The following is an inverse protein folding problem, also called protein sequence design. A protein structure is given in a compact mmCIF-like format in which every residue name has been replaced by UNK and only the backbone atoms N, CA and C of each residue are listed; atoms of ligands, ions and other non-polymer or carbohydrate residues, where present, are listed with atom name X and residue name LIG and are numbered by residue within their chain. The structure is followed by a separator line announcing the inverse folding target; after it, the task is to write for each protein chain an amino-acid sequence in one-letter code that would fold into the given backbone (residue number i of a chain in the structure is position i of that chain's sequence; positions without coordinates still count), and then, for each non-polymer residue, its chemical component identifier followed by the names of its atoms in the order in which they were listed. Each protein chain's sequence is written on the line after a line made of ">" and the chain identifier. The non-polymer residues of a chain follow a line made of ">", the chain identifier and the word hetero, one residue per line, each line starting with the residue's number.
data_IF_078819052133
#
_entry.id   IF_078819052133
#
_cell.length_a   1.000
_cell.length_b   1.000
_cell.length_c   1.000
_cell.angle_alpha   90.00
_cell.angle_beta   90.00
_cell.angle_gamma   90.00
#
_symmetry.space_group_name_H-M   'P 1'
#
loop_
_entity.id
_entity.type
_entity.pdbx_description
1 polymer ?
#
# COMPACT_ATOMS: atom_id res chain seq x y z
N UNK A 1 0.77 -7.09 24.77
CA UNK A 1 0.28 -7.12 23.17
C UNK A 1 0.46 -8.81 23.35
N UNK A 2 -1.33 -8.81 23.23
CA UNK A 2 -1.97 -10.23 22.28
C UNK A 2 -1.13 -10.80 20.92
N UNK A 3 -0.92 -11.87 20.88
CA UNK A 3 -0.68 -12.43 19.55
C UNK A 3 -0.85 -12.20 18.32
N UNK A 4 -2.22 -11.86 18.05
CA UNK A 4 -2.66 -11.03 16.85
C UNK A 4 -2.42 -9.86 16.68
N UNK A 5 -2.11 -9.20 17.78
CA UNK A 5 -2.06 -7.74 17.21
C UNK A 5 0.08 -7.91 16.85
N UNK A 6 0.68 -8.72 17.59
CA UNK A 6 2.02 -8.31 17.26
C UNK A 6 2.30 -9.03 15.43
N UNK A 7 1.05 -10.26 15.34
CA UNK A 7 1.46 -11.11 13.86
C UNK A 7 0.80 -9.55 13.12
N UNK A 8 -0.53 -9.34 13.43
CA UNK A 8 -0.56 -8.07 12.20
C UNK A 8 -0.13 -7.30 11.89
N UNK A 9 1.08 -6.58 13.30
CA UNK A 9 2.18 -5.42 13.66
C UNK A 9 3.20 -5.93 12.13
N UNK A 10 3.51 -7.19 12.41
CA UNK A 10 4.49 -7.71 11.83
C UNK A 10 3.85 -8.08 9.92
N UNK A 11 2.69 -8.42 9.99
CA UNK A 11 2.24 -8.41 8.57
C UNK A 11 2.20 -6.97 7.73
N UNK A 12 1.78 -5.88 8.77
CA UNK A 12 1.39 -4.69 8.09
C UNK A 12 2.94 -3.58 7.45
N UNK A 13 4.15 -4.39 8.33
CA UNK A 13 5.58 -4.03 8.39
C UNK A 13 5.72 -5.01 7.07
N UNK A 14 5.69 -6.15 6.99
CA UNK A 14 6.14 -6.75 5.60
C UNK A 14 5.68 -6.35 4.33
N UNK A 15 4.50 -5.90 4.15
CA UNK A 15 3.45 -5.32 3.23
C UNK A 15 3.94 -3.86 3.16
N UNK A 16 4.44 -3.37 3.78
CA UNK A 16 5.18 -1.60 3.44
C UNK A 16 6.43 -1.54 3.03
N UNK A 17 7.41 -2.71 3.21
CA UNK A 17 8.57 -3.36 2.89
C UNK A 17 8.73 -3.52 1.58
N UNK A 18 7.32 -4.56 1.41
CA UNK A 18 7.01 -4.71 0.13
C UNK A 18 7.28 -4.01 -1.09
N UNK A 19 6.18 -2.71 -0.32
CA UNK A 19 5.78 -1.24 -0.96
C UNK A 19 7.26 -0.76 -1.38
N UNK A 20 7.76 -0.37 -0.26
CA UNK A 20 9.09 -0.06 -0.39
C UNK A 20 10.24 -0.16 -2.17
N UNK A 21 10.41 -2.01 -1.92
CA UNK A 21 11.04 -2.37 -2.50
C UNK A 21 10.12 -2.88 -3.83
N UNK A 22 8.86 -2.56 -4.29
CA UNK A 22 8.17 -2.08 -5.64
C UNK A 22 8.32 -1.03 -6.22
N UNK A 23 8.89 0.03 -5.40
CA UNK A 23 8.65 1.51 -5.53
C UNK A 23 10.24 1.57 -6.29
N UNK A 24 11.10 0.85 -5.42
CA UNK A 24 12.36 0.69 -6.06
C UNK A 24 12.53 0.12 -7.71
N UNK A 25 11.93 -0.75 -7.34
CA UNK A 25 11.81 -1.78 -8.61
C UNK A 25 11.29 -0.74 -10.24
N UNK A 26 10.34 -0.19 -9.48
CA UNK A 26 9.58 0.71 -10.74
C UNK A 26 10.72 2.11 -11.33
N UNK A 27 11.11 2.47 -10.23
CA UNK A 27 11.84 4.02 -10.21
C UNK A 27 13.26 3.07 -11.04
N UNK A 28 14.25 1.76 -10.81
CA UNK A 28 14.85 1.20 -11.74
C UNK A 28 14.40 0.96 -12.95
N UNK A 29 13.63 0.40 -13.46
CA UNK A 29 12.73 -0.02 -14.75
C UNK A 29 12.73 1.71 -15.66
N UNK A 30 12.20 2.78 -14.76
CA UNK A 30 11.89 4.28 -15.28
C UNK A 30 13.29 4.98 -15.53
N UNK A 31 14.19 4.90 -14.60
CA UNK A 31 15.16 5.30 -15.08
C UNK A 31 16.26 4.26 -16.22
N UNK A 32 15.92 2.66 -16.27
CA UNK A 32 16.34 2.38 -17.64
C UNK A 32 16.07 2.99 -19.03
N UNK A 33 14.35 3.64 -19.01
CA UNK A 33 13.93 3.79 -19.72
C UNK A 33 14.26 5.36 -20.04
N UNK A 34 14.85 5.84 -19.90
CA UNK A 34 15.50 7.12 -20.01
C UNK A 34 16.65 7.42 -19.93
N UNK A 35 17.50 6.47 -19.56
CA UNK A 35 18.96 5.99 -20.44
C UNK A 35 18.92 5.79 -21.38
N UNK A 36 18.15 4.15 -21.97
CA UNK A 36 18.20 3.34 -22.77
C UNK A 36 16.85 3.41 -23.67
N UNK A 37 16.47 4.27 -23.43
CA UNK A 37 14.75 4.25 -24.67
C UNK A 37 13.71 3.93 -24.02
N UNK A 38 12.58 4.05 -24.23
CA UNK A 38 11.49 3.67 -23.66
C UNK A 38 11.09 2.19 -24.93
N UNK A 39 10.76 1.28 -24.21
CA UNK A 39 9.90 -0.21 -24.83
C UNK A 39 9.09 -0.10 -23.88
N UNK A 40 7.43 -0.97 -24.56
CA UNK A 40 6.60 -1.53 -24.04
C UNK A 40 6.65 -2.33 -23.09
N UNK A 41 7.74 -3.22 -22.65
CA UNK A 41 8.06 -3.49 -21.51
C UNK A 41 8.52 -3.36 -20.38
N UNK A 42 9.53 -2.36 -20.58
CA UNK A 42 9.69 -1.70 -19.60
C UNK A 42 8.69 -0.52 -18.60
N UNK A 43 7.77 -0.49 -20.22
CA UNK A 43 6.40 0.78 -19.04
C UNK A 43 5.50 -0.23 -18.42
N UNK A 44 5.43 -1.72 -18.92
CA UNK A 44 4.69 -2.69 -18.04
C UNK A 44 5.25 -2.47 -16.71
N UNK A 45 6.73 -3.40 -16.68
CA UNK A 45 7.44 -3.08 -15.62
C UNK A 45 7.22 -1.93 -14.56
N UNK A 46 6.86 -0.81 -15.02
CA UNK A 46 6.76 0.24 -14.00
C UNK A 46 5.55 0.22 -13.70
N UNK A 47 4.56 0.27 -14.38
CA UNK A 47 3.23 0.25 -14.29
C UNK A 47 2.78 -0.59 -13.10
N UNK A 48 3.40 -2.31 -13.35
CA UNK A 48 3.56 -3.16 -12.65
C UNK A 48 3.74 -3.20 -10.76
N UNK A 49 4.55 -2.33 -10.84
CA UNK A 49 5.80 -1.92 -9.75
C UNK A 49 5.34 -0.93 -8.83
N UNK A 50 4.40 0.01 -9.89
CA UNK A 50 3.82 1.10 -9.00
C UNK A 50 2.04 0.36 -8.66
N UNK A 51 1.55 -0.46 -9.09
CA UNK A 51 0.05 -0.83 -8.81
C UNK A 51 1.16 -1.48 -7.75
N UNK A 52 1.79 -3.00 -7.75
CA UNK A 52 1.84 -3.49 -6.39
C UNK A 52 2.69 -2.06 -5.01
N UNK A 53 2.96 -1.36 -5.43
CA UNK A 53 3.47 -0.79 -4.08
C UNK A 53 2.34 -0.30 -3.11
N UNK A 54 1.08 0.56 -4.65
CA UNK A 54 -0.04 0.90 -4.01
C UNK A 54 -0.92 0.00 -3.47
N UNK A 55 -0.76 -1.29 -4.02
CA UNK A 55 -2.20 -2.09 -3.47
C UNK A 55 -1.32 -2.63 -2.15
N UNK A 56 -0.01 -3.35 -1.70
CA UNK A 56 0.95 -3.65 -0.57
C UNK A 56 1.16 -2.40 0.21
N UNK A 57 1.02 -1.35 -0.02
CA UNK A 57 1.53 -0.16 0.99
C UNK A 57 -0.10 -0.02 1.46
N UNK A 58 -1.47 0.44 0.33
CA UNK A 58 -2.58 0.55 1.22
C UNK A 58 -2.82 -0.37 2.03
N UNK A 59 -2.60 -1.80 1.77
CA UNK A 59 -2.72 -2.54 2.66
C UNK A 59 -2.28 -2.78 3.77
N UNK A 60 -1.02 -2.79 3.96
CA UNK A 60 0.02 -2.49 5.11
C UNK A 60 -0.74 -1.39 5.94
N UNK A 61 -0.96 -0.39 5.76
CA UNK A 61 -1.60 1.05 6.40
C UNK A 61 -2.95 0.33 7.08
N UNK A 62 -3.83 -0.57 6.49
CA UNK A 62 -5.02 -0.46 6.77
C UNK A 62 -4.78 -1.67 7.92
N UNK A 63 -4.09 -2.74 7.76
CA UNK A 63 -3.47 -3.82 8.62
C UNK A 63 -3.31 -3.22 10.19
N UNK A 64 -2.19 -1.70 10.03
CA UNK A 64 -1.54 -1.32 10.85
C UNK A 64 -2.43 -0.32 11.95
N UNK A 65 -3.48 0.25 10.83
CA UNK A 65 -4.81 0.63 11.78
C UNK A 65 -5.46 -0.40 12.75
N UNK A 66 -5.87 -1.22 11.97
CA UNK A 66 -6.76 -2.14 12.35
C UNK A 66 -6.33 -2.71 13.77
N UNK A 67 -4.65 -3.13 13.19
CA UNK A 67 -4.01 -3.32 14.90
C UNK A 67 -3.61 -2.48 15.91
N UNK A 68 -3.65 -1.35 15.69
CA UNK A 68 -3.77 -0.29 16.47
C UNK A 68 -5.17 -0.03 17.62
N UNK A 69 -6.04 -0.45 16.85
CA UNK A 69 -7.62 -0.57 17.33
C UNK A 69 -8.31 1.10 16.95
N UNK A 70 -7.70 1.41 15.69
CA UNK A 70 -8.07 2.67 15.15
C UNK A 70 -9.57 2.16 14.13
N UNK A 71 -10.76 2.74 14.39
CA UNK A 71 -11.90 2.64 13.63
C UNK A 71 -11.91 2.69 11.75
N UNK A 72 -12.07 1.89 11.28
CA UNK A 72 -11.81 1.66 9.99
C UNK A 72 -13.18 2.46 9.22
N UNK A 73 -12.85 3.10 8.36
CA UNK A 73 -14.56 3.94 7.21
C UNK A 73 -15.60 2.72 7.50
N UNK A 74 -15.02 1.49 7.05
CA UNK A 74 -16.26 0.45 6.68
C UNK A 74 -16.87 -0.07 7.95
N UNK A 75 -15.97 0.35 9.43
CA UNK A 75 -16.69 0.03 10.26
C UNK A 75 -17.84 1.05 11.01
N UNK A 76 -18.17 2.54 10.34
CA UNK A 76 -18.41 3.61 10.77
C UNK A 76 -19.94 3.05 10.20
N UNK A 77 -21.30 3.21 10.70
CA UNK A 77 -22.39 3.12 10.06
C UNK A 77 -22.69 4.52 8.97
N UNK A 78 -22.73 4.52 7.73
CA UNK A 78 -22.75 5.28 6.70
C UNK A 78 -23.63 6.29 6.80
N UNK A 79 -25.33 6.33 7.98
CA UNK A 79 -25.92 6.97 8.25
C UNK A 79 -24.95 8.00 9.44
N UNK A 80 -24.22 7.69 9.83
CA UNK A 80 -23.56 8.83 10.85
C UNK A 80 -22.47 9.72 10.68
N UNK A 81 -21.80 8.61 9.84
CA UNK A 81 -20.41 9.34 8.51
C UNK A 81 -20.74 9.97 7.65
N UNK A 82 -22.06 10.22 7.44
CA UNK A 82 -22.33 11.33 6.42
C UNK A 82 -23.38 12.38 7.04
N UNK A 83 -23.57 12.41 8.36
CA UNK A 83 -24.12 12.92 8.92
C UNK A 83 -23.58 14.09 9.79
N UNK A 84 -23.19 15.65 8.32
CA UNK A 84 -23.29 16.91 7.94
C UNK A 84 -24.17 17.21 8.99
N UNK A 85 -23.35 17.95 10.48
CA UNK A 85 -23.97 18.98 11.07
C UNK A 85 -24.92 19.79 10.81
N UNK A 86 -25.80 20.59 11.23
CA UNK A 86 -26.71 21.62 10.44
C UNK A 86 -25.78 22.65 10.74
#
# INVERSE_FOLDING_TARGET
>A
MSLRSALGNALGYALLGLACLSVIFAGYWAAMSALNGVTAGRVMFVMSGLGAALITGFSGYFVRKAVAGQVMPSEFDVSVAYRGGP
#
